data_IF_605362180579
#
_entry.id   IF_605362180579
#
_cell.length_a   1.000
_cell.length_b   1.000
_cell.length_c   1.000
_cell.angle_alpha   90.00
_cell.angle_beta   90.00
_cell.angle_gamma   90.00
#
_symmetry.space_group_name_H-M   'P 1'
#
loop_
_entity.id
_entity.type
_entity.pdbx_description
1 polymer ?
#
# COMPACT_ATOMS: atom_id res chain seq x y z
N UNK A 1 -1.80 -7.89 -29.86
CA UNK A 1 -2.38 -7.00 -28.54
C UNK A 1 -0.89 -7.04 -27.52
N UNK A 2 -0.58 -8.12 -27.01
CA UNK A 2 0.89 -7.84 -26.50
C UNK A 2 1.79 -7.15 -26.39
N UNK A 3 2.16 -6.94 -27.99
CA UNK A 3 3.14 -6.51 -28.57
C UNK A 3 2.65 -4.77 -27.65
N UNK A 4 1.25 -4.40 -28.52
CA UNK A 4 1.08 -3.25 -28.07
C UNK A 4 1.39 -2.52 -26.67
N UNK A 5 0.91 -3.45 -25.51
CA UNK A 5 1.51 -3.34 -24.26
C UNK A 5 2.63 -3.67 -23.88
N UNK A 6 3.68 -3.58 -24.64
CA UNK A 6 5.06 -3.90 -24.82
C UNK A 6 5.99 -2.55 -24.89
N UNK A 7 5.08 -1.91 -26.61
CA UNK A 7 5.10 -0.67 -27.16
C UNK A 7 4.85 0.54 -26.31
N UNK A 8 3.97 0.40 -25.24
CA UNK A 8 3.53 1.34 -24.04
C UNK A 8 4.42 1.32 -22.63
N UNK A 9 4.93 -0.19 -22.77
CA UNK A 9 5.98 -0.17 -21.31
C UNK A 9 6.96 0.30 -21.43
N UNK A 10 7.46 0.16 -22.85
CA UNK A 10 8.96 0.77 -23.31
C UNK A 10 9.38 2.38 -22.91
N UNK A 11 8.52 2.95 -23.80
CA UNK A 11 8.52 4.40 -23.51
C UNK A 11 8.19 4.96 -21.48
N UNK A 12 7.26 4.31 -20.92
CA UNK A 12 6.67 3.80 -19.60
C UNK A 12 8.28 4.26 -18.75
N UNK A 13 9.48 3.16 -18.71
CA UNK A 13 10.28 2.68 -18.51
C UNK A 13 11.36 4.13 -18.45
N UNK A 14 11.53 4.02 -20.06
CA UNK A 14 12.11 5.86 -20.70
C UNK A 14 11.83 7.14 -19.72
N UNK A 15 10.45 7.41 -19.63
CA UNK A 15 10.26 8.24 -18.92
C UNK A 15 10.35 8.65 -17.64
N UNK A 16 9.96 7.48 -16.70
CA UNK A 16 10.10 6.94 -15.60
C UNK A 16 11.54 7.00 -15.25
N UNK A 17 12.80 6.59 -16.37
CA UNK A 17 13.70 6.81 -15.65
C UNK A 17 14.54 8.06 -16.25
N UNK A 18 14.64 8.85 -17.44
CA UNK A 18 14.72 10.72 -17.38
C UNK A 18 14.25 11.06 -16.21
N UNK A 19 12.83 10.72 -15.46
CA UNK A 19 12.17 11.68 -15.10
C UNK A 19 12.95 11.70 -13.41
N UNK A 20 13.56 10.47 -13.23
CA UNK A 20 14.25 10.08 -12.37
C UNK A 20 15.86 10.32 -12.09
N UNK A 21 16.08 10.94 -13.12
CA UNK A 21 17.72 11.32 -13.49
C UNK A 21 17.60 12.90 -13.76
N UNK A 22 16.47 13.37 -13.70
CA UNK A 22 16.24 15.07 -14.03
C UNK A 22 15.84 15.61 -13.01
N UNK A 23 16.36 16.94 -12.72
CA UNK A 23 15.94 17.63 -11.62
C UNK A 23 14.02 17.59 -11.45
N UNK A 24 13.32 17.31 -10.29
CA UNK A 24 12.06 17.78 -10.05
C UNK A 24 11.28 18.82 -9.60
N UNK A 25 12.48 20.20 -9.11
CA UNK A 25 11.83 20.72 -8.56
C UNK A 25 13.20 21.74 -9.25
N UNK A 26 13.05 23.41 -9.76
CA UNK A 26 14.20 23.54 -10.20
C UNK A 26 14.78 24.48 -9.11
N UNK A 27 16.07 24.52 -9.46
CA UNK A 27 17.56 24.80 -8.58
C UNK A 27 18.23 23.84 -7.83
N UNK A 28 16.82 22.18 -8.01
CA UNK A 28 17.76 21.10 -7.03
C UNK A 28 18.93 20.69 -8.03
N UNK A 29 19.88 20.40 -6.98
CA UNK A 29 21.20 19.86 -7.25
C UNK A 29 20.33 17.89 -7.45
N UNK A 30 20.25 17.66 -8.87
CA UNK A 30 20.05 16.42 -8.37
C UNK A 30 19.04 15.57 -7.39
N UNK A 31 17.59 16.18 -7.08
CA UNK A 31 17.33 16.07 -6.21
C UNK A 31 16.65 14.56 -6.10
N UNK A 32 17.80 13.64 -6.05
CA UNK A 32 17.18 12.04 -5.52
C UNK A 32 18.38 12.37 -4.88
N UNK A 33 17.93 11.33 -3.46
CA UNK A 33 18.85 10.75 -2.28
C UNK A 33 19.55 9.41 -3.11
N UNK A 34 18.51 8.87 -3.58
CA UNK A 34 18.86 7.51 -3.84
C UNK A 34 19.78 7.32 -5.38
N UNK A 35 21.03 6.51 -4.86
CA UNK A 35 22.14 6.59 -6.27
C UNK A 35 21.18 6.39 -7.65
N UNK A 36 21.55 7.09 -8.82
CA UNK A 36 20.85 7.32 -10.48
C UNK A 36 20.52 6.01 -10.95
N UNK A 37 21.82 4.77 -10.72
CA UNK A 37 21.44 3.05 -10.51
C UNK A 37 20.44 2.19 -9.85
N UNK A 38 19.63 2.93 -9.10
CA UNK A 38 19.08 2.27 -8.01
C UNK A 38 17.66 2.68 -8.86
N UNK A 39 17.37 3.93 -9.00
CA UNK A 39 16.20 4.38 -9.69
C UNK A 39 16.36 4.09 -10.87
N UNK A 40 16.99 3.79 -11.79
CA UNK A 40 16.84 2.85 -13.16
C UNK A 40 16.55 1.86 -12.85
N UNK A 41 17.46 0.65 -12.10
CA UNK A 41 17.29 -0.50 -11.89
C UNK A 41 15.74 -0.41 -11.44
N UNK A 42 15.13 -0.06 -10.57
CA UNK A 42 13.93 -0.29 -9.73
C UNK A 42 12.51 0.19 -10.71
N UNK A 43 12.85 1.13 -11.79
CA UNK A 43 12.30 1.73 -12.74
C UNK A 43 11.99 0.42 -14.01
N UNK A 44 12.92 -0.16 -14.45
CA UNK A 44 13.08 -1.26 -14.90
C UNK A 44 12.36 -2.74 -14.75
N UNK A 45 12.11 -2.69 -13.74
CA UNK A 45 12.03 -4.13 -13.07
C UNK A 45 10.70 -4.64 -13.85
N UNK A 46 8.99 -3.90 -13.93
CA UNK A 46 8.51 -4.50 -14.90
C UNK A 46 8.34 -4.58 -15.70
N UNK A 47 9.07 -3.84 -16.97
CA UNK A 47 9.93 -4.21 -18.31
C UNK A 47 10.68 -5.49 -18.34
N UNK A 48 11.23 -5.85 -17.38
CA UNK A 48 12.49 -6.80 -17.30
C UNK A 48 11.75 -7.86 -16.88
N UNK A 49 10.98 -7.99 -16.25
CA UNK A 49 10.00 -9.48 -16.08
C UNK A 49 9.34 -9.64 -16.62
N UNK A 50 8.35 -8.71 -17.27
CA UNK A 50 7.39 -8.84 -18.58
C UNK A 50 8.20 -9.44 -19.80
N UNK A 51 9.47 -8.79 -19.96
CA UNK A 51 10.11 -8.89 -21.02
C UNK A 51 11.21 -11.19 -20.73
N UNK A 52 10.89 -11.17 -19.62
CA UNK A 52 12.14 -12.06 -19.55
C UNK A 52 10.72 -13.15 -19.34
N UNK A 53 8.93 -13.12 -19.30
CA UNK A 53 8.20 -14.11 -19.42
C UNK A 53 8.14 -14.09 -20.38
N UNK A 54 8.13 -13.08 -21.57
CA UNK A 54 7.81 -13.19 -23.10
C UNK A 54 8.68 -13.98 -23.53
N UNK A 55 9.89 -13.76 -23.50
CA UNK A 55 10.80 -15.01 -24.00
C UNK A 55 10.54 -16.12 -23.80
N UNK A 56 9.99 -16.46 -22.48
CA UNK A 56 10.13 -18.12 -22.30
C UNK A 56 8.18 -18.36 -22.67
N UNK A 57 7.78 -17.40 -23.88
CA UNK A 57 6.24 -18.02 -23.79
C UNK A 57 5.43 -17.76 -23.16
N UNK A 58 5.37 -17.13 -21.65
CA UNK A 58 4.21 -17.01 -20.93
C UNK A 58 3.95 -15.95 -20.57
N UNK A 59 3.48 -15.76 -22.21
CA UNK A 59 2.34 -14.56 -22.53
C UNK A 59 1.71 -14.17 -21.38
N UNK A 60 0.44 -14.76 -20.94
CA UNK A 60 0.14 -14.21 -20.08
C UNK A 60 0.61 -13.88 -18.63
N UNK A 61 1.53 -14.53 -17.87
CA UNK A 61 2.64 -13.78 -17.02
C UNK A 61 2.89 -12.46 -17.35
N UNK A 62 3.78 -12.54 -18.93
CA UNK A 62 3.56 -11.37 -19.39
C UNK A 62 2.99 -10.08 -18.99
N UNK A 63 1.52 -10.71 -19.85
CA UNK A 63 0.47 -9.42 -19.18
C UNK A 63 0.39 -9.21 -17.65
N UNK A 64 0.41 -10.19 -16.71
CA UNK A 64 0.42 -10.21 -15.51
C UNK A 64 1.14 -8.96 -15.09
N UNK A 65 2.46 -9.23 -14.94
CA UNK A 65 3.36 -8.28 -14.86
C UNK A 65 3.25 -6.63 -14.91
N UNK A 66 2.60 -6.44 -16.58
CA UNK A 66 2.26 -5.27 -16.82
C UNK A 66 1.04 -4.77 -16.03
N UNK A 67 -0.08 -5.47 -16.04
CA UNK A 67 -1.33 -5.33 -14.88
C UNK A 67 -1.10 -4.77 -13.48
N UNK A 68 -0.01 -5.76 -13.17
CA UNK A 68 0.44 -5.19 -11.66
C UNK A 68 1.09 -4.42 -11.44
N UNK A 69 2.25 -3.70 -11.92
CA UNK A 69 2.87 -2.94 -12.03
C UNK A 69 2.10 -1.55 -12.31
N UNK A 70 0.41 -1.65 -13.08
CA UNK A 70 0.23 -0.61 -13.90
C UNK A 70 -1.60 -0.04 -12.44
N UNK A 71 -1.42 -1.42 -11.87
CA UNK A 71 -2.10 -0.84 -10.80
C UNK A 71 -2.07 0.02 -9.66
N UNK A 72 -0.33 0.35 -9.34
CA UNK A 72 -0.35 1.05 -8.59
C UNK A 72 -0.03 2.51 -9.24
N UNK A 73 0.40 2.62 -10.73
CA UNK A 73 0.91 3.65 -10.86
C UNK A 73 -0.07 4.85 -10.78
N UNK A 74 -1.33 4.97 -10.40
CA UNK A 74 -1.68 6.19 -10.20
C UNK A 74 -1.37 6.78 -9.21
N UNK A 75 -1.36 5.35 -7.45
CA UNK A 75 -0.96 6.18 -7.03
C UNK A 75 0.45 6.98 -6.73
N UNK A 76 1.79 6.37 -7.42
CA UNK A 76 2.50 6.56 -7.32
C UNK A 76 2.52 8.54 -8.42
N UNK A 77 1.25 8.38 -9.46
CA UNK A 77 1.67 9.48 -9.96
C UNK A 77 1.32 10.78 -9.29
N UNK A 78 0.44 10.06 -8.17
CA UNK A 78 -0.21 11.11 -7.12
C UNK A 78 0.45 11.87 -6.25
N UNK A 79 1.86 10.38 -5.78
CA UNK A 79 2.64 10.90 -4.96
C UNK A 79 4.12 12.03 -5.73
N UNK A 80 3.75 11.87 -6.83
CA UNK A 80 4.87 12.46 -7.41
C UNK A 80 4.35 13.89 -7.19
N UNK A 81 2.93 14.17 -7.75
CA UNK A 81 2.52 15.88 -7.83
C UNK A 81 2.82 15.75 -6.67
N UNK A 82 3.08 15.59 -5.69
CA UNK A 82 3.36 16.58 -3.81
C UNK A 82 4.32 17.75 -4.29
N UNK A 83 5.33 17.35 -5.35
CA UNK A 83 6.26 18.31 -6.01
C UNK A 83 5.81 19.65 -6.80
N UNK A 84 4.91 19.47 -7.06
CA UNK A 84 3.84 20.41 -7.59
C UNK A 84 3.03 21.37 -6.66
N UNK A 85 2.46 20.64 -5.59
CA UNK A 85 1.46 20.98 -4.70
C UNK A 85 2.23 21.78 -3.30
N UNK A 86 3.47 20.85 -3.14
CA UNK A 86 4.30 21.62 -1.65
C UNK A 86 5.85 21.12 -1.62
N UNK A 87 6.60 21.69 -2.41
CA UNK A 87 7.82 21.40 -2.78
C UNK A 87 8.96 20.95 -1.69
N UNK A 88 8.33 22.36 -0.78
CA UNK A 88 9.31 22.50 0.58
C UNK A 88 9.28 21.43 1.66
N UNK A 89 7.54 20.90 1.32
CA UNK A 89 7.33 19.98 2.60
C UNK A 89 7.45 18.26 1.63
N UNK A 90 8.43 18.19 0.88
CA UNK A 90 8.22 16.66 -0.03
C UNK A 90 8.69 15.86 1.23
N UNK A 91 8.02 14.82 0.76
CA UNK A 91 7.99 13.71 2.08
C UNK A 91 8.84 12.42 1.46
N UNK A 92 9.37 12.52 0.10
CA UNK A 92 10.24 10.94 -0.22
C UNK A 92 11.95 11.35 -0.41
N UNK A 93 12.26 10.50 0.70
CA UNK A 93 13.57 10.59 0.81
C UNK A 93 14.56 10.14 -0.69
N UNK A 94 13.96 9.67 -1.71
CA UNK A 94 15.01 9.79 -2.81
C UNK A 94 15.02 10.88 -3.61
N UNK A 95 13.83 11.98 -2.94
CA UNK A 95 13.97 13.11 -3.63
C UNK A 95 14.72 14.34 -2.62
N UNK A 96 15.47 14.29 -2.16
CA UNK A 96 16.25 15.21 -1.05
C UNK A 96 15.73 16.57 -1.47
N UNK A 97 15.19 17.21 -1.18
CA UNK A 97 15.05 18.94 -0.90
C UNK A 97 15.53 19.06 0.11
N UNK A 98 16.58 20.02 0.30
CA UNK A 98 17.01 20.62 1.48
C UNK A 98 15.67 21.79 2.12
N UNK A 99 15.34 21.75 3.00
CA UNK A 99 14.41 23.16 3.71
C UNK A 99 14.66 24.23 3.27
N UNK A 100 14.17 24.95 1.86
CA UNK A 100 14.55 26.00 1.79
C UNK A 100 13.55 27.01 1.97
N UNK A 101 13.74 28.58 2.64
CA UNK A 101 12.40 29.11 2.60
C UNK A 101 12.04 30.12 1.58
N UNK A 102 12.58 29.37 0.58
CA UNK A 102 12.09 29.81 -1.55
C UNK A 102 11.52 29.07 -1.63
N UNK A 103 9.94 29.62 -2.62
CA UNK A 103 9.10 28.97 -3.36
C UNK A 103 10.02 28.57 -4.40
N UNK A 104 9.89 27.10 -4.89
CA UNK A 104 10.81 26.66 -5.54
C UNK A 104 9.58 26.10 -7.08
N UNK A 105 10.09 26.66 -8.22
CA UNK A 105 9.32 26.01 -9.26
C UNK A 105 9.34 24.78 -9.77
N UNK A 106 8.49 23.72 -10.43
CA UNK A 106 8.16 23.02 -10.78
C UNK A 106 8.86 22.55 -11.86
N UNK A 107 10.19 21.20 -12.05
CA UNK A 107 11.09 21.20 -13.09
C UNK A 107 10.84 20.11 -14.27
N UNK A 108 11.45 20.00 -14.82
CA UNK A 108 10.78 18.84 -16.29
C UNK A 108 10.67 17.52 -15.88
N UNK A 109 11.53 17.18 -14.94
CA UNK A 109 11.61 15.89 -14.35
C UNK A 109 10.15 15.21 -13.50
N UNK A 110 9.41 16.09 -13.17
CA UNK A 110 8.30 15.75 -12.67
C UNK A 110 7.22 15.65 -13.36
N UNK A 111 7.34 15.81 -14.62
CA UNK A 111 6.04 15.90 -15.80
C UNK A 111 6.81 14.79 -16.05
N UNK A 112 7.76 14.22 -16.05
CA UNK A 112 7.96 12.83 -16.65
C UNK A 112 8.15 11.54 -15.98
N UNK A 113 8.31 11.88 -14.89
CA UNK A 113 7.69 10.99 -13.86
C UNK A 113 6.05 10.56 -14.03
N UNK A 114 5.70 11.83 -14.11
CA UNK A 114 3.73 11.59 -14.30
C UNK A 114 3.29 10.68 -15.36
N UNK A 115 4.05 11.51 -16.95
CA UNK A 115 3.88 10.62 -17.87
C UNK A 115 4.45 9.09 -17.82
N UNK A 116 5.67 9.23 -17.65
CA UNK A 116 5.94 7.70 -17.06
C UNK A 116 4.49 6.72 -16.61
N UNK A 117 4.46 7.45 -15.26
CA UNK A 117 3.27 6.55 -14.54
C UNK A 117 1.98 6.47 -15.68
N UNK A 118 1.06 7.50 -16.23
CA UNK A 118 0.35 7.28 -17.32
C UNK A 118 0.39 6.45 -18.48
N UNK A 119 1.73 6.61 -18.72
CA UNK A 119 1.92 5.71 -19.75
C UNK A 119 2.04 3.92 -19.24
N UNK A 120 2.72 3.79 -18.01
CA UNK A 120 2.54 2.61 -17.33
C UNK A 120 0.86 2.03 -17.32
N UNK A 121 0.13 2.94 -17.05
CA UNK A 121 -1.78 2.56 -17.09
C UNK A 121 -1.54 2.38 -18.00
N UNK A 122 -1.63 3.03 -19.36
CA UNK A 122 -2.20 2.72 -20.52
C UNK A 122 -1.56 1.34 -20.91
N UNK A 123 -0.07 1.07 -20.28
CA UNK A 123 0.52 -0.56 -20.48
C UNK A 123 -0.23 -1.90 -20.37
N UNK A 124 -0.40 -1.30 -19.22
CA UNK A 124 -1.69 -1.83 -18.42
C UNK A 124 -2.95 -2.49 -18.67
N UNK A 125 -3.75 -1.32 -19.41
CA UNK A 125 -4.85 -1.94 -19.96
C UNK A 125 -4.50 -2.56 -21.28
N UNK A 126 -3.82 -2.23 -21.88
CA UNK A 126 -3.10 -2.75 -23.13
C UNK A 126 -3.09 -4.35 -22.58
N UNK A 127 -2.06 -4.68 -21.64
CA UNK A 127 -1.77 -5.72 -21.35
C UNK A 127 -3.58 -6.68 -20.94
N UNK A 128 -4.15 -6.01 -20.18
CA UNK A 128 -5.36 -6.50 -19.93
C UNK A 128 -6.55 -6.92 -20.86
N UNK A 129 -6.56 -6.16 -22.06
CA UNK A 129 -6.91 -6.17 -23.41
C UNK A 129 -6.57 -7.37 -24.02
N UNK A 130 -5.30 -7.83 -24.29
CA UNK A 130 -4.79 -8.81 -24.87
C UNK A 130 -5.08 -10.11 -24.24
N UNK A 131 -4.83 -10.15 -22.87
CA UNK A 131 -5.73 -11.18 -22.10
C UNK A 131 -7.39 -11.64 -22.48
N UNK A 132 -7.86 -10.58 -22.27
CA UNK A 132 -9.05 -10.68 -22.41
C UNK A 132 -9.97 -11.39 -23.94
N UNK A 133 -8.80 -11.80 -24.80
CA UNK A 133 -8.58 -12.96 -25.93
C UNK A 133 -8.02 -13.68 -26.29
N UNK A 134 -7.98 -14.54 -24.84
CA UNK A 134 -6.89 -15.80 -24.42
C UNK A 134 -8.06 -16.90 -24.12
N UNK A 135 -7.98 -18.20 -24.03
CA UNK A 135 -8.34 -19.22 -23.37
C UNK A 135 -8.08 -18.97 -21.75
N UNK A 136 -8.88 -18.92 -20.39
CA UNK A 136 -8.68 -19.40 -19.28
C UNK A 136 -7.57 -20.80 -19.10
N UNK A 137 -6.24 -20.47 -18.85
CA UNK A 137 -5.78 -21.37 -18.21
C UNK A 137 -6.24 -22.71 -17.06
N UNK A 138 -6.40 -23.84 -17.29
CA UNK A 138 -6.56 -24.70 -15.96
C UNK A 138 -6.44 -24.67 -15.59
N UNK A 139 -7.42 -24.62 -14.55
CA UNK A 139 -7.40 -24.19 -13.03
C UNK A 139 -5.78 -25.84 -12.51
N UNK A 140 -4.91 -25.14 -11.69
CA UNK A 140 -3.89 -25.61 -11.23
C UNK A 140 -4.21 -26.52 -9.71
N UNK A 141 -3.83 -27.68 -9.29
CA UNK A 141 -4.48 -28.06 -7.93
C UNK A 141 -3.88 -27.77 -7.09
N UNK A 142 -3.91 -26.25 -6.92
CA UNK A 142 -3.46 -25.47 -5.55
C UNK A 142 -4.76 -24.93 -4.81
N UNK A 143 -4.59 -24.94 -3.22
CA UNK A 143 -5.58 -24.26 -2.44
C UNK A 143 -5.56 -23.13 -2.72
N UNK A 144 -6.79 -22.49 -3.47
CA UNK A 144 -6.69 -20.89 -3.55
C UNK A 144 -6.99 -20.32 -2.23
N UNK A 145 -7.71 -21.30 -1.61
CA UNK A 145 -8.14 -20.10 -0.04
C UNK A 145 -6.53 -19.79 0.44
N UNK A 146 -6.03 -20.70 0.74
CA UNK A 146 -4.72 -20.65 1.22
C UNK A 146 -3.52 -19.35 0.65
N UNK A 147 -3.56 -19.94 -0.74
CA UNK A 147 -2.52 -18.35 -1.75
C UNK A 147 -3.13 -17.07 -1.37
N UNK A 148 -4.74 -16.95 -1.15
CA UNK A 148 -5.17 -15.59 -1.70
C UNK A 148 -4.98 -15.00 0.16
N UNK A 149 -5.15 -16.13 1.17
CA UNK A 149 -4.34 -15.44 2.39
C UNK A 149 -3.04 -14.98 2.63
N UNK A 150 -2.52 -15.74 1.59
CA UNK A 150 -0.69 -15.36 2.38
C UNK A 150 -0.58 -14.14 1.01
N UNK A 151 -1.01 -14.07 -0.31
CA UNK A 151 -1.00 -12.74 -0.96
C UNK A 151 -1.40 -11.86 -0.50
N UNK A 152 -2.39 -11.59 0.23
CA UNK A 152 -3.29 -11.14 0.41
C UNK A 152 -2.67 -10.13 2.00
N UNK A 153 -2.10 -10.90 2.69
CA UNK A 153 -1.41 -10.89 4.09
C UNK A 153 -0.49 -10.11 4.07
N UNK A 154 0.61 -10.73 2.95
CA UNK A 154 1.27 -10.19 2.40
C UNK A 154 2.04 -8.74 2.02
N UNK A 155 0.53 -8.46 1.29
CA UNK A 155 0.45 -7.02 0.63
C UNK A 155 0.19 -6.50 1.43
N UNK A 156 -1.28 -6.28 2.74
CA UNK A 156 -1.18 -5.79 3.49
C UNK A 156 -0.12 -5.51 4.48
N UNK A 157 0.85 -6.31 4.81
CA UNK A 157 1.43 -5.78 5.53
C UNK A 157 2.94 -5.00 4.88
N UNK A 158 3.22 -5.19 3.57
CA UNK A 158 3.92 -4.77 2.40
C UNK A 158 3.25 -2.89 2.88
N UNK A 159 1.70 -3.08 2.74
CA UNK A 159 0.80 -1.45 2.71
C UNK A 159 1.03 -0.69 3.64
N UNK A 160 0.98 -1.60 5.06
CA UNK A 160 1.78 -0.94 6.08
C UNK A 160 3.06 -0.27 6.10
N UNK A 161 3.87 -0.77 6.08
CA UNK A 161 5.36 -0.26 5.45
C UNK A 161 5.00 0.76 5.05
N UNK A 162 4.73 0.73 3.83
CA UNK A 162 4.54 1.98 2.74
C UNK A 162 4.17 3.31 3.73
N UNK A 163 3.27 2.90 4.45
CA UNK A 163 2.29 3.97 5.06
C UNK A 163 3.24 4.39 6.01
N UNK A 164 4.02 4.29 6.81
CA UNK A 164 5.55 4.43 7.71
C UNK A 164 6.30 5.21 7.58
N UNK A 165 7.22 5.94 8.56
CA UNK A 165 7.80 6.57 8.42
C UNK A 165 8.92 5.36 6.94
N UNK A 166 9.86 6.33 6.13
CA UNK A 166 10.42 6.08 5.15
C UNK A 166 11.92 5.55 5.21
N UNK A 167 12.36 6.47 6.58
CA UNK A 167 13.68 6.73 7.39
C UNK A 167 14.02 7.89 8.42
N UNK A 168 14.60 7.38 9.08
CA UNK A 168 15.25 7.92 9.90
C UNK A 168 15.53 9.29 10.09
N UNK A 169 16.03 10.48 10.78
CA UNK A 169 16.74 11.17 10.06
C UNK A 169 17.25 12.00 11.45
N UNK A 170 18.77 12.17 11.46
CA UNK A 170 18.74 13.38 12.42
C UNK A 170 19.06 14.25 12.06
N UNK A 171 18.68 14.71 11.13
CA UNK A 171 19.19 16.42 11.00
C UNK A 171 17.44 16.95 11.10
N UNK A 172 17.62 18.23 12.08
CA UNK A 172 16.59 19.16 12.33
C UNK A 172 15.55 19.55 10.96
N UNK A 173 15.70 19.90 9.74
CA UNK A 173 15.37 20.37 8.82
C UNK A 173 14.85 19.08 7.62
N UNK A 174 15.45 17.85 7.93
CA UNK A 174 14.87 16.78 7.36
C UNK A 174 14.03 15.62 8.12
N UNK A 175 12.64 16.35 7.99
CA UNK A 175 11.94 15.61 8.91
C UNK A 175 11.38 14.01 8.58
N UNK A 176 11.54 13.35 9.32
CA UNK A 176 11.49 11.64 9.12
C UNK A 176 9.55 11.84 9.32
N UNK A 177 8.66 11.83 8.09
CA UNK A 177 7.22 12.16 8.20
C UNK A 177 6.86 10.59 7.77
N UNK A 178 6.03 10.24 8.07
CA UNK A 178 4.96 8.99 7.47
C UNK A 178 3.82 9.76 6.95
N UNK A 179 3.05 8.44 6.23
CA UNK A 179 2.34 8.73 5.06
C UNK A 179 1.09 10.21 5.59
N UNK A 180 0.74 10.26 6.86
CA UNK A 180 0.07 10.45 7.40
C UNK A 180 0.34 12.06 7.91
N UNK A 181 1.81 12.43 8.43
CA UNK A 181 2.12 13.60 8.91
C UNK A 181 2.70 14.69 7.47
N UNK A 182 3.13 14.18 6.25
CA UNK A 182 3.11 14.53 4.95
C UNK A 182 2.19 15.44 4.38
N UNK A 183 2.24 16.08 3.61
CA UNK A 183 1.57 16.94 2.62
C UNK A 183 0.31 15.66 1.99
N UNK A 184 -1.15 16.48 1.99
CA UNK A 184 -1.95 16.17 1.42
C UNK A 184 -2.31 14.91 0.45
N UNK A 185 -1.56 15.48 -0.61
CA UNK A 185 -0.85 14.72 -1.70
C UNK A 185 -0.24 13.30 -1.64
N UNK A 186 0.74 13.74 -0.69
CA UNK A 186 1.64 12.65 -0.80
C UNK A 186 1.15 11.57 0.13
N UNK A 187 0.09 11.50 1.01
CA UNK A 187 -0.83 11.08 1.95
C UNK A 187 -1.66 10.72 1.04
N UNK A 188 -2.35 10.80 0.36
CA UNK A 188 -3.33 10.46 -0.59
C UNK A 188 -2.85 9.66 -2.00
N UNK A 189 -1.42 9.53 -2.32
CA UNK A 189 -0.42 8.86 -3.28
C UNK A 189 -0.47 8.04 -2.21
N UNK A 190 0.76 7.66 -1.06
CA UNK A 190 0.52 6.71 0.04
C UNK A 190 -0.39 5.23 -0.47
N UNK A 191 -1.71 5.90 0.26
CA UNK A 191 -2.98 5.19 0.46
C UNK A 191 -3.65 4.46 -0.49
N UNK A 192 -3.34 5.48 -1.76
CA UNK A 192 -3.36 4.94 -3.12
C UNK A 192 -3.22 3.79 -3.15
N UNK A 193 -1.26 3.67 -3.40
CA UNK A 193 0.00 2.44 -3.28
C UNK A 193 -1.08 1.39 -2.22
N UNK A 194 -1.10 1.99 -1.08
CA UNK A 194 -0.99 0.58 -0.08
C UNK A 194 -2.57 0.16 -0.16
N UNK A 195 -3.63 0.56 -0.61
CA UNK A 195 -4.85 -0.10 -0.98
C UNK A 195 -5.05 -0.91 -2.56
N UNK A 196 -4.12 -0.57 -3.34
CA UNK A 196 -4.17 -1.13 -4.64
C UNK A 196 -3.29 -2.55 -4.41
N UNK A 197 -1.99 -2.66 -3.53
CA UNK A 197 -1.47 -3.82 -3.51
C UNK A 197 -2.43 -4.82 -2.65
N UNK A 198 -3.15 -4.67 -1.67
CA UNK A 198 -4.13 -5.90 -1.44
C UNK A 198 -5.07 -6.39 -2.43
N UNK A 199 -5.75 -5.34 -3.23
CA UNK A 199 -6.24 -5.23 -4.33
C UNK A 199 -6.52 -6.36 -5.13
N UNK A 200 -4.99 -5.63 -5.87
CA UNK A 200 -4.00 -6.48 -6.86
C UNK A 200 -4.42 -7.67 -6.34
N UNK A 201 -3.97 -8.52 -5.15
CA UNK A 201 -3.15 -9.69 -4.81
C UNK A 201 -4.67 -10.33 -4.83
N UNK A 202 -5.88 -9.72 -4.19
CA UNK A 202 -7.07 -10.22 -4.47
C UNK A 202 -7.71 -10.71 -5.35
N UNK A 203 -7.75 -9.71 -6.24
CA UNK A 203 -8.03 -10.11 -7.92
C UNK A 203 -7.44 -10.52 -8.61
N UNK A 204 -5.92 -11.08 -8.44
CA UNK A 204 -5.12 -11.93 -9.29
C UNK A 204 -5.38 -13.34 -8.76
N UNK A 205 -5.33 -13.42 -7.41
CA UNK A 205 -5.54 -15.10 -7.05
C UNK A 205 -7.18 -15.35 -7.38
N UNK A 206 -8.03 -14.72 -7.30
CA UNK A 206 -9.53 -14.72 -7.37
C UNK A 206 -9.59 -14.92 -8.78
N UNK A 207 -8.29 -14.94 -9.40
CA UNK A 207 -8.89 -15.13 -11.33
C UNK A 207 -8.52 -16.50 -11.64
N UNK A 208 -8.32 -17.59 -10.88
CA UNK A 208 -7.66 -18.55 -10.84
C UNK A 208 -6.78 -19.45 -11.90
N UNK A 209 -6.02 -18.26 -12.80
CA UNK A 209 -5.21 -18.05 -13.56
C UNK A 209 -3.74 -18.04 -12.86
N UNK A 210 -2.82 -19.52 -13.15
CA UNK A 210 -1.54 -19.42 -12.33
C UNK A 210 -0.50 -18.27 -12.53
N UNK A 211 -0.66 -18.40 -14.24
CA UNK A 211 0.19 -17.69 -14.60
C UNK A 211 -0.11 -15.96 -14.76
N UNK A 212 -0.92 -15.56 -14.55
CA UNK A 212 -1.94 -14.45 -14.40
C UNK A 212 -1.81 -14.08 -13.00
N UNK A 213 -1.52 -15.32 -11.69
CA UNK A 213 -1.47 -14.69 -10.70
C UNK A 213 -0.10 -14.73 -10.52
N UNK A 214 1.10 -15.39 -10.90
CA UNK A 214 2.44 -15.19 -10.92
C UNK A 214 3.17 -13.79 -11.46
N UNK A 215 2.54 -13.27 -12.63
CA UNK A 215 2.66 -12.38 -13.33
C UNK A 215 2.31 -10.90 -12.44
N UNK A 216 1.06 -11.03 -11.87
CA UNK A 216 0.07 -9.77 -11.23
C UNK A 216 1.18 -9.70 -10.27
N UNK A 217 1.36 -10.41 -9.77
CA UNK A 217 2.00 -10.43 -7.96
C UNK A 217 3.50 -10.35 -8.08
N UNK A 218 4.12 -10.66 -9.22
CA UNK A 218 5.01 -10.27 -9.27
C UNK A 218 5.50 -8.68 -9.91
N UNK A 219 4.36 -8.20 -10.46
CA UNK A 219 4.58 -6.91 -11.03
C UNK A 219 4.01 -6.28 -9.96
N UNK A 220 3.01 -6.14 -9.37
CA UNK A 220 2.62 -4.95 -8.03
C UNK A 220 4.16 -5.53 -7.35
N UNK A 221 4.73 -6.58 -6.87
CA UNK A 221 5.67 -6.29 -5.54
C UNK A 221 7.19 -5.65 -6.77
N UNK A 222 7.27 -5.40 -7.95
CA UNK A 222 8.30 -4.32 -8.91
C UNK A 222 7.85 -2.86 -8.71
N UNK A 223 6.58 -2.68 -8.34
CA UNK A 223 5.73 -1.68 -8.40
C UNK A 223 5.93 -1.04 -7.21
N UNK A 224 5.59 -1.79 -6.37
CA UNK A 224 5.80 -1.44 -4.61
C UNK A 224 7.61 -1.36 -4.29
N UNK A 225 8.43 -1.93 -4.89
CA UNK A 225 9.93 -2.24 -4.72
C UNK A 225 10.31 -0.62 -5.17
N UNK A 226 9.64 -0.08 -6.04
CA UNK A 226 9.77 1.54 -6.40
C UNK A 226 9.48 2.74 -5.27
N UNK A 227 8.90 2.34 -4.40
CA UNK A 227 9.29 2.95 -3.01
C UNK A 227 10.25 2.86 -1.43
N UNK A 228 10.02 1.39 -1.75
CA UNK A 228 11.13 1.05 -0.74
C UNK A 228 12.39 0.95 -0.86
N UNK A 229 12.76 0.55 -2.24
CA UNK A 229 14.00 0.23 -2.26
C UNK A 229 15.19 1.78 -2.29
N UNK A 230 14.21 2.33 -3.04
CA UNK A 230 14.96 3.66 -3.03
C UNK A 230 15.26 4.47 -1.71
N UNK A 231 14.00 4.42 -0.66
CA UNK A 231 14.01 4.78 1.18
C UNK A 231 15.67 3.78 1.44
N UNK A 232 15.89 2.83 1.02
CA UNK A 232 16.83 2.17 1.90
C UNK A 232 17.78 2.72 1.63
N UNK A 233 17.80 2.86 -0.11
CA UNK A 233 19.18 3.09 -0.29
C UNK A 233 19.29 4.40 -0.02
N UNK A 234 18.19 5.16 -0.04
CA UNK A 234 18.84 6.74 0.92
C UNK A 234 19.64 6.56 2.08
N UNK A 235 18.76 5.93 3.26
CA UNK A 235 19.08 5.27 4.49
C UNK A 235 20.34 4.81 4.18
N UNK A 236 20.65 4.34 3.41
CA UNK A 236 22.58 3.70 3.50
C UNK A 236 23.52 4.77 2.92
N UNK A 237 23.06 5.49 2.23
CA UNK A 237 23.98 6.15 1.36
C UNK A 237 24.38 7.39 1.86
N UNK A 238 23.25 7.83 2.94
CA UNK A 238 23.34 9.43 3.47
C UNK A 238 23.85 9.08 5.01
N UNK A 239 25.00 9.40 5.50
CA UNK A 239 25.30 9.49 7.20
C UNK A 239 24.22 10.48 8.10
N UNK A 240 23.01 10.99 7.34
CA UNK A 240 22.17 12.06 8.56
C UNK A 240 20.73 10.90 8.25
N UNK A 241 20.46 10.04 7.55
CA UNK A 241 19.00 8.96 7.34
C UNK A 241 19.98 7.65 8.17
N UNK A 242 19.32 7.08 8.33
CA UNK A 242 18.75 5.44 9.45
C UNK A 242 18.12 5.10 8.26
N UNK A 243 18.33 3.65 8.72
CA UNK A 243 16.65 2.52 8.18
C UNK A 243 15.81 2.86 9.37
N UNK A 244 14.78 2.90 8.88
CA UNK A 244 13.53 2.62 9.58
C UNK A 244 12.51 1.21 9.34
N UNK A 245 11.83 1.06 9.97
CA UNK A 245 10.76 -0.11 9.99
C UNK A 245 10.20 0.04 8.95
N UNK A 246 9.70 0.53 8.19
CA UNK A 246 8.75 0.74 7.27
C UNK A 246 8.89 0.28 6.22
N UNK A 247 10.44 0.63 5.45
CA UNK A 247 10.36 0.31 4.30
C UNK A 247 11.48 -1.33 4.26
N UNK A 248 11.50 -1.88 5.62
CA UNK A 248 12.05 -3.18 6.09
C UNK A 248 10.65 -4.35 5.73
N UNK A 249 9.63 -3.70 6.50
CA UNK A 249 8.13 -4.21 6.53
C UNK A 249 8.22 -4.63 5.55
N UNK A 250 7.97 -3.09 4.29
CA UNK A 250 7.83 -3.73 3.00
C UNK A 250 8.04 -4.61 2.37
N UNK A 251 9.56 -4.21 2.64
CA UNK A 251 10.38 -5.19 1.41
C UNK A 251 9.57 -6.37 1.95
N UNK A 252 9.75 -7.01 3.42
CA UNK A 252 9.40 -8.32 3.99
C UNK A 252 7.87 -8.52 3.37
N UNK A 253 6.94 -8.18 3.51
CA UNK A 253 5.76 -8.41 2.53
C UNK A 253 6.25 -8.16 1.32
N UNK A 254 6.72 -7.79 0.41
CA UNK A 254 6.98 -7.94 -1.04
C UNK A 254 7.62 -9.23 -1.12
N UNK A 255 8.73 -9.70 -0.31
CA UNK A 255 9.59 -11.29 -0.22
C UNK A 255 8.54 -12.17 -0.36
N UNK A 256 7.54 -12.31 0.72
CA UNK A 256 6.25 -13.14 0.66
C UNK A 256 5.48 -13.03 -0.55
N UNK A 257 5.05 -11.66 -0.88
CA UNK A 257 4.54 -11.86 -2.19
C UNK A 257 4.75 -12.11 -3.35
N UNK A 258 6.43 -12.76 -3.70
CA UNK A 258 6.66 -13.27 -4.32
C UNK A 258 7.04 -14.39 -4.31
N UNK A 259 7.48 -15.10 -3.02
CA UNK A 259 7.22 -16.45 -2.67
C UNK A 259 5.99 -16.69 -3.16
N UNK A 260 5.10 -16.60 -2.53
CA UNK A 260 3.59 -16.93 -3.05
C UNK A 260 3.09 -16.70 -4.40
N UNK A 261 3.94 -15.99 -5.14
CA UNK A 261 4.00 -15.54 -7.18
C UNK A 261 4.57 -17.33 -7.52
N UNK A 262 6.14 -17.44 -6.81
CA UNK A 262 6.97 -18.60 -7.63
C UNK A 262 6.64 -19.93 -7.06
N UNK A 263 5.81 -20.00 -5.65
CA UNK A 263 5.91 -21.38 -5.18
C UNK A 263 4.69 -21.94 -5.69
N UNK A 264 4.34 -23.14 -6.19
CA UNK A 264 2.98 -23.78 -6.33
C UNK A 264 2.82 -24.38 -4.61
N UNK A 265 1.57 -23.58 -4.38
CA UNK A 265 1.16 -24.05 -3.11
C UNK A 265 0.36 -25.42 -2.69
N UNK A 266 0.81 -26.76 -3.13
CA UNK A 266 0.07 -27.82 -3.70
C UNK A 266 -1.29 -27.69 -2.31
N UNK A 267 -2.47 -28.39 -3.14
CA UNK A 267 -3.79 -28.54 -1.96
C UNK A 267 -3.57 -29.47 -1.37
N UNK A 268 -3.82 -29.08 0.26
CA UNK A 268 -3.43 -29.57 1.39
C UNK A 268 -3.93 -31.06 1.00
N UNK A 269 -3.57 -32.07 1.05
CA UNK A 269 -3.86 -33.69 0.32
C UNK A 269 -5.39 -34.01 1.80
N UNK A 270 -6.73 -33.78 0.60
CA UNK A 270 -7.89 -33.85 1.29
C UNK A 270 -7.79 -34.96 2.30
N UNK A 271 -7.19 -34.25 3.70
CA UNK A 271 -8.21 -35.61 4.81
C UNK A 271 -9.42 -36.01 4.78
N UNK A 272 -9.43 -36.93 4.18
CA UNK A 272 -10.15 -37.86 4.05
C UNK A 272 -11.68 -37.58 3.25
N UNK A 273 -12.11 -38.02 2.31
CA UNK A 273 -13.48 -37.66 0.97
C UNK A 273 -15.32 -37.41 2.05
N UNK A 274 -14.43 -37.28 3.40
CA UNK A 274 -16.07 -37.09 4.40
C UNK A 274 -15.82 -35.69 5.00
N UNK A 275 -13.98 -34.83 4.76
CA UNK A 275 -14.49 -33.46 5.51
C UNK A 275 -15.11 -32.57 4.00
N UNK A 276 -16.06 -32.89 3.13
CA UNK A 276 -16.71 -32.37 2.12
C UNK A 276 -18.15 -31.49 2.92
N UNK A 277 -18.65 -32.35 3.77
CA UNK A 277 -19.77 -32.26 3.82
C UNK A 277 -20.20 -31.64 5.35
N UNK A 278 -19.09 -31.49 6.04
CA UNK A 278 -18.91 -30.88 7.28
C UNK A 278 -19.09 -28.88 7.71
N UNK A 279 -20.14 -29.16 6.92
CA UNK A 279 -21.02 -27.19 7.09
C UNK A 279 -21.12 -27.58 8.70
N UNK A 280 -19.78 -26.71 9.78
CA UNK A 280 -20.71 -26.76 10.89
C UNK A 280 -21.73 -25.74 11.30
N UNK A 281 -22.76 -25.98 11.93
CA UNK A 281 -23.87 -25.05 12.05
C UNK A 281 -23.40 -23.81 12.74
N UNK A 282 -22.48 -23.63 12.97
CA UNK A 282 -22.07 -22.44 13.47
C UNK A 282 -21.58 -21.39 12.83
N UNK A 283 -20.81 -21.78 11.45
CA UNK A 283 -20.47 -21.18 10.55
C UNK A 283 -21.11 -19.52 9.94
N UNK A 284 -22.18 -19.82 9.46
CA UNK A 284 -23.11 -18.78 9.29
C UNK A 284 -22.95 -17.53 10.67
N UNK A 285 -23.31 -18.28 12.04
CA UNK A 285 -23.74 -17.26 12.90
C UNK A 285 -22.26 -16.43 13.10
N UNK A 286 -21.11 -17.10 13.19
CA UNK A 286 -19.83 -16.80 12.94
C UNK A 286 -19.45 -15.63 11.53
N UNK A 287 -19.81 -15.85 10.97
CA UNK A 287 -19.68 -15.20 9.93
C UNK A 287 -20.70 -13.71 9.66
N UNK A 288 -21.67 -13.79 10.57
CA UNK A 288 -22.69 -13.20 10.60
C UNK A 288 -22.12 -12.09 12.02
N UNK A 289 -21.38 -12.67 13.21
CA UNK A 289 -20.91 -11.98 14.16
C UNK A 289 -19.73 -11.75 13.78
N UNK A 290 -18.34 -12.15 13.23
CA UNK A 290 -17.69 -11.25 12.45
C UNK A 290 -18.56 -9.73 11.94
N UNK A 291 -18.73 -10.24 10.94
CA UNK A 291 -19.56 -9.06 9.97
C UNK A 291 -20.05 -7.64 10.42
N UNK A 292 -20.96 -8.10 11.52
CA UNK A 292 -21.54 -7.30 12.45
C UNK A 292 -20.70 -6.60 13.32
N UNK A 293 -19.38 -7.20 13.89
CA UNK A 293 -18.19 -7.21 14.40
C UNK A 293 -17.28 -5.91 13.74
N UNK A 294 -17.43 -6.04 12.75
CA UNK A 294 -16.62 -5.18 11.46
C UNK A 294 -17.51 -3.96 11.43
N UNK A 295 -18.38 -4.02 11.33
CA UNK A 295 -19.65 -2.76 11.33
C UNK A 295 -19.41 -2.20 12.28
N UNK A 296 -19.49 -2.83 13.31
CA UNK A 296 -19.30 -1.43 14.68
C UNK A 296 -17.62 -1.19 14.88
N UNK A 297 -17.04 -2.26 14.76
CA UNK A 297 -15.72 -1.27 15.09
C UNK A 297 -15.41 -0.12 13.95
N UNK A 298 -15.68 -0.51 12.94
CA UNK A 298 -15.81 0.62 11.76
C UNK A 298 -16.34 1.89 11.76
N UNK A 299 -17.85 1.75 12.59
CA UNK A 299 -18.36 2.73 13.06
C UNK A 299 -17.80 3.80 14.18
N UNK A 300 -17.15 3.10 14.72
CA UNK A 300 -16.54 3.30 16.14
C UNK A 300 -15.44 4.38 15.93
N UNK A 301 -14.54 3.53 15.05
CA UNK A 301 -13.37 3.92 14.54
C UNK A 301 -13.17 5.41 13.98
N UNK A 302 -14.50 5.26 13.13
CA UNK A 302 -15.14 6.97 12.26
C UNK A 302 -15.25 7.30 12.98
N UNK A 303 -16.32 7.92 14.38
CA UNK A 303 -16.53 8.24 15.26
C UNK A 303 -15.23 8.85 15.78
N UNK A 304 -14.19 7.64 16.04
CA UNK A 304 -13.38 7.84 17.05
C UNK A 304 -12.31 9.08 16.23
N UNK A 305 -12.34 9.16 14.73
CA UNK A 305 -11.54 9.80 13.85
C UNK A 305 -11.86 11.23 13.98
N UNK A 306 -13.22 11.43 13.98
CA UNK A 306 -14.16 12.83 13.74
C UNK A 306 -14.03 13.16 14.35
N UNK A 307 -14.28 12.83 16.22
CA UNK A 307 -14.43 13.48 17.10
C UNK A 307 -13.52 13.98 18.01
N UNK A 308 -13.42 15.34 18.94
CA UNK A 308 -11.90 15.45 19.26
C UNK A 308 -11.94 14.42 20.20
N UNK A 309 -9.82 14.51 20.26
CA UNK A 309 -9.54 13.39 21.05
C UNK A 309 -8.53 13.98 22.03
N UNK A 310 -8.39 15.70 21.61
CA UNK A 310 -7.99 16.58 22.98
C UNK A 310 -8.92 17.35 23.31
N UNK A 311 -9.00 17.95 24.22
CA UNK A 311 -9.64 18.33 25.14
C UNK A 311 -8.80 20.02 25.81
N UNK A 312 -8.65 20.76 25.17
CA UNK A 312 -7.96 22.61 26.11
C UNK A 312 -8.71 23.03 26.79
N UNK A 313 -8.41 23.80 27.78
CA UNK A 313 -9.05 24.58 28.12
C UNK A 313 -8.56 25.88 28.28
N UNK A 314 -9.50 26.39 27.63
CA UNK A 314 -8.86 27.98 26.82
C UNK A 314 -9.39 28.21 24.95
N UNK A 315 -9.21 28.95 24.21
CA UNK A 315 -9.20 29.37 23.22
C UNK A 315 -7.87 28.80 22.19
N UNK A 316 -6.97 27.53 22.60
CA UNK A 316 -6.29 27.62 21.85
C UNK A 316 -6.91 26.37 21.26
N UNK A 317 -7.31 26.42 20.06
CA UNK A 317 -7.05 24.91 19.23
C UNK A 317 -6.41 23.72 19.92
N UNK A 318 -6.96 22.63 20.41
CA UNK A 318 -6.14 21.41 20.52
C UNK A 318 -5.53 20.88 18.97
N UNK A 319 -4.12 21.11 19.07
CA UNK A 319 -3.45 20.37 18.10
C UNK A 319 -4.38 18.99 17.40
N UNK A 320 -4.69 18.97 16.32
CA UNK A 320 -5.60 17.57 15.62
C UNK A 320 -4.18 16.67 15.16
N UNK A 321 -4.10 15.40 16.08
CA UNK A 321 -3.32 14.19 15.84
C UNK A 321 -3.87 13.85 14.19
N UNK A 322 -2.41 13.96 13.56
CA UNK A 322 -2.63 13.55 12.20
C UNK A 322 -2.97 11.75 12.09
N UNK A 323 -2.76 11.01 12.99
CA UNK A 323 -3.17 9.90 13.49
C UNK A 323 -4.69 9.48 13.13
N UNK A 324 -5.49 10.42 13.75
CA UNK A 324 -6.83 10.22 13.19
C UNK A 324 -7.27 9.99 11.90
N UNK A 325 -6.61 10.59 10.59
CA UNK A 325 -6.70 10.11 9.06
C UNK A 325 -6.58 8.73 8.95
N UNK A 326 -5.70 7.84 9.91
CA UNK A 326 -5.28 6.57 9.43
C UNK A 326 -6.97 5.38 10.20
N UNK A 327 -6.29 5.84 11.72
CA UNK A 327 -8.04 5.45 11.95
C UNK A 327 -8.90 5.42 11.02
N UNK A 328 -9.48 6.88 10.54
CA UNK A 328 -10.88 7.06 9.74
C UNK A 328 -10.73 5.64 8.50
N UNK A 329 -9.60 6.02 7.92
CA UNK A 329 -9.24 5.06 6.99
C UNK A 329 -9.32 3.66 7.23
N UNK A 330 -8.61 3.00 8.18
CA UNK A 330 -8.79 1.98 8.68
C UNK A 330 -9.96 1.03 9.20
N UNK A 331 -11.37 2.25 9.82
CA UNK A 331 -12.20 2.61 10.23
C UNK A 331 -13.38 2.08 8.81
N UNK A 332 -12.98 2.96 7.45
CA UNK A 332 -13.91 2.43 6.61
C UNK A 332 -13.24 1.44 5.86
N UNK A 333 -12.38 1.08 5.61
CA UNK A 333 -11.34 -0.82 5.18
C UNK A 333 -12.77 -1.46 5.82
N UNK A 334 -12.61 -1.27 7.28
CA UNK A 334 -13.36 -2.47 7.74
C UNK A 334 -15.03 -2.21 7.81
N UNK A 335 -15.05 -1.59 7.88
CA UNK A 335 -16.69 -1.32 7.69
C UNK A 335 -17.37 -2.28 6.32
N UNK A 336 -16.17 -1.41 4.83
CA UNK A 336 -16.57 -2.03 3.59
C UNK A 336 -16.54 -3.94 3.78
N UNK A 337 -15.36 -4.06 4.33
CA UNK A 337 -15.19 -5.71 4.37
C UNK A 337 -16.16 -6.16 5.16
N UNK A 338 -16.38 -5.26 5.97
CA UNK A 338 -17.84 -6.24 6.77
C UNK A 338 -19.31 -6.27 6.58
N UNK A 339 -19.21 -5.07 5.88
CA UNK A 339 -20.71 -5.59 4.76
C UNK A 339 -20.47 -6.52 3.46
N UNK A 340 -19.20 -6.47 2.84
CA UNK A 340 -19.12 -7.79 1.93
C UNK A 340 -19.01 -9.10 2.62
N UNK A 341 -18.66 -9.09 4.22
CA UNK A 341 -18.58 -10.82 4.70
C UNK A 341 -20.20 -11.04 4.70
N UNK A 342 -21.05 -9.98 5.13
CA UNK A 342 -22.59 -10.40 5.51
C UNK A 342 -23.21 -10.66 4.27
N UNK A 343 -22.42 -10.85 3.01
CA UNK A 343 -23.08 -11.06 1.46
C UNK A 343 -22.95 -12.46 1.29
N UNK A 344 -23.54 -13.45 0.64
CA UNK A 344 -23.68 -14.88 0.99
C UNK A 344 -22.65 -15.31 0.00
N UNK A 345 -22.24 -14.41 -1.23
CA UNK A 345 -21.16 -15.13 -2.33
C UNK A 345 -19.81 -14.73 -2.02
N UNK A 346 -19.32 -13.46 -1.03
CA UNK A 346 -18.63 -12.97 -0.97
C UNK A 346 -17.26 -13.05 0.64
N UNK A 347 -18.44 -13.94 1.76
CA UNK A 347 -17.89 -13.71 2.99
C UNK A 347 -16.60 -15.13 2.93
N UNK A 348 -16.66 -15.73 2.57
CA UNK A 348 -15.22 -16.91 2.79
C UNK A 348 -14.19 -16.03 2.17
N UNK A 349 -13.84 -15.30 1.25
CA UNK A 349 -13.00 -14.54 0.71
C UNK A 349 -12.81 -13.57 1.13
N UNK A 350 -13.72 -12.67 2.21
CA UNK A 350 -13.34 -11.77 2.94
C UNK A 350 -12.59 -11.92 4.04
N UNK A 351 -12.99 -13.09 4.49
CA UNK A 351 -12.59 -13.40 5.89
C UNK A 351 -11.26 -13.10 6.08
N UNK A 352 -10.01 -13.87 5.39
CA UNK A 352 -8.72 -13.97 5.85
C UNK A 352 -8.68 -11.93 5.49
N UNK A 353 -8.98 -11.65 4.97
CA UNK A 353 -8.31 -9.91 4.12
C UNK A 353 -9.08 -9.06 5.62
N UNK A 354 -10.44 -9.83 5.97
CA UNK A 354 -11.03 -8.77 7.26
C UNK A 354 -10.46 -9.16 8.49
N UNK A 355 -9.11 -10.40 8.63
CA UNK A 355 -8.54 -10.48 9.82
C UNK A 355 -7.57 -9.63 9.68
N UNK A 356 -6.72 -9.35 8.95
CA UNK A 356 -6.11 -8.14 8.55
C UNK A 356 -6.18 -6.62 8.53
N UNK A 357 -7.51 -6.31 8.00
CA UNK A 357 -7.63 -5.32 8.51
C UNK A 357 -8.01 -4.89 9.59
N UNK A 358 -8.28 -5.95 10.92
CA UNK A 358 -8.53 -5.45 12.38
C UNK A 358 -7.16 -5.27 12.71
N UNK A 359 -5.50 -5.94 12.47
CA UNK A 359 -4.73 -4.92 12.71
C UNK A 359 -4.18 -3.46 12.22
N UNK A 360 -5.25 -3.31 10.98
CA UNK A 360 -5.26 -1.81 10.96
C UNK A 360 -5.88 -1.05 11.62
N UNK A 361 -6.93 -1.67 12.26
CA UNK A 361 -7.59 -0.26 13.65
C UNK A 361 -6.51 -0.42 14.76
N UNK A 362 -6.45 -1.57 14.86
CA UNK A 362 -5.31 -1.72 16.61
C UNK A 362 -3.97 -0.95 15.85
N UNK A 363 -3.46 -0.54 14.97
CA UNK A 363 -2.14 -0.20 14.82
C UNK A 363 -2.76 1.64 15.14
N UNK A 364 -4.13 1.99 13.92
CA UNK A 364 -3.80 3.01 13.86
C UNK A 364 -4.61 3.54 15.26
N UNK A 365 -5.17 2.97 16.26
CA UNK A 365 -5.79 3.59 17.41
C UNK A 365 -4.89 3.38 18.48
N UNK A 366 -3.79 2.41 18.55
CA UNK A 366 -2.83 2.53 19.22
C UNK A 366 -2.04 3.73 19.30
N UNK A 367 -1.50 4.60 17.53
CA UNK A 367 -0.49 5.35 17.15
C UNK A 367 -2.12 7.01 17.72
N UNK A 368 -3.02 6.84 17.95
CA UNK A 368 -3.79 7.96 18.43
C UNK A 368 -3.99 7.78 19.93
N UNK A 369 -4.18 7.02 20.91
CA UNK A 369 -4.14 6.85 21.55
C UNK A 369 -2.33 7.82 21.74
N UNK A 370 -1.17 7.12 21.70
CA UNK A 370 -0.08 7.72 22.56
C UNK A 370 0.06 8.95 22.31
N UNK A 371 -0.37 9.33 20.87
CA UNK A 371 -0.47 11.03 20.80
C UNK A 371 -1.31 11.61 21.96
N UNK A 372 -2.36 11.01 22.08
CA UNK A 372 -3.68 11.47 23.16
C UNK A 372 -2.55 11.80 24.46
N UNK A 373 -1.64 10.42 25.05
CA UNK A 373 -1.16 10.29 26.27
C UNK A 373 0.07 11.12 26.06
N UNK A 374 0.59 11.07 25.69
CA UNK A 374 1.57 12.11 24.96
C UNK A 374 1.18 13.77 25.31
N UNK A 375 0.54 14.03 25.02
CA UNK A 375 -0.16 15.43 24.62
C UNK A 375 -0.59 15.40 25.99
N UNK A 376 -1.61 15.30 26.93
CA UNK A 376 -1.69 15.08 28.17
C UNK A 376 -0.56 15.43 29.37
N UNK A 377 -0.10 14.05 28.93
CA UNK A 377 0.62 14.28 30.09
C UNK A 377 2.40 15.77 30.07
N UNK A 378 2.59 16.19 28.90
CA UNK A 378 3.37 17.04 28.52
C UNK A 378 2.83 18.37 28.52
N UNK A 379 1.26 18.91 29.04
CA UNK A 379 0.79 19.81 29.03
C UNK A 379 0.22 20.22 30.27
N UNK A 380 0.83 19.67 31.70
CA UNK A 380 0.82 20.07 32.64
C UNK A 380 -0.67 20.15 33.26
N UNK A 381 -1.74 19.68 32.95
CA UNK A 381 -2.86 19.56 33.16
C UNK A 381 -3.78 20.36 32.22
N UNK A 382 -3.62 21.49 31.12
CA UNK A 382 -4.29 21.98 30.43
C UNK A 382 -5.02 21.21 29.32
N UNK A 383 -4.55 20.23 29.27
CA UNK A 383 -5.21 19.00 28.05
C UNK A 383 -5.61 18.12 28.90
N UNK A 384 -7.20 17.61 28.56
CA UNK A 384 -7.64 16.27 29.15
C UNK A 384 -7.61 15.61 27.97
N UNK A 385 -8.18 14.05 28.00
CA UNK A 385 -8.58 13.10 26.96
C UNK A 385 -10.11 13.67 26.36
N UNK A 386 -10.56 13.78 25.05
CA UNK A 386 -11.60 13.82 24.74
C UNK A 386 -12.04 12.79 23.99
N UNK A 387 -13.39 12.96 24.02
CA UNK A 387 -15.02 11.68 23.83
C UNK A 387 -14.16 11.16 22.22
N UNK A 388 -12.90 10.99 21.62
CA UNK A 388 -12.65 10.64 20.27
C UNK A 388 -11.90 9.24 20.92
N UNK A 389 -11.25 9.63 22.04
CA UNK A 389 -10.14 8.72 22.88
C UNK A 389 -11.34 7.52 23.43
N UNK A 390 -12.16 7.43 23.62
CA UNK A 390 -13.32 6.41 23.85
C UNK A 390 -13.72 5.57 23.05
N UNK A 391 -14.07 6.11 21.78
CA UNK A 391 -14.62 5.35 20.60
C UNK A 391 -13.37 4.69 19.91
N UNK A 392 -12.15 5.11 19.97
CA UNK A 392 -10.71 4.43 19.74
C UNK A 392 -11.12 3.26 20.62
N UNK A 393 -10.95 3.28 22.02
CA UNK A 393 -10.94 2.49 22.96
C UNK A 393 -12.04 1.17 21.89
N UNK A 394 -12.67 1.67 22.18
CA UNK A 394 -13.92 1.20 21.63
C UNK A 394 -13.81 0.36 20.73
N UNK A 395 -13.65 0.68 19.45
CA UNK A 395 -13.32 0.49 18.19
C UNK A 395 -12.03 -0.83 18.24
N UNK A 396 -10.99 -0.83 19.06
CA UNK A 396 -9.95 -1.64 19.13
C UNK A 396 -10.20 -2.62 19.86
N UNK A 397 -10.95 -2.31 20.91
CA UNK A 397 -11.15 -3.82 21.78
C UNK A 397 -12.63 -4.50 20.82
N UNK A 398 -13.16 -4.07 20.57
CA UNK A 398 -14.23 -5.00 19.24
C UNK A 398 -13.64 -5.24 18.25
N UNK A 399 -12.40 -4.69 17.52
CA UNK A 399 -11.70 -5.24 16.58
C UNK A 399 -10.97 -6.52 17.14
N UNK A 400 -10.37 -6.15 18.90
CA UNK A 400 -9.67 -7.53 19.14
C UNK A 400 -10.31 -8.83 19.82
N UNK A 401 -11.71 -8.73 19.66
CA UNK A 401 -12.98 -9.52 19.87
C UNK A 401 -13.37 -10.44 19.21
N UNK A 402 -13.60 -9.65 18.12
CA UNK A 402 -13.92 -10.15 16.64
C UNK A 402 -13.43 -11.03 15.29
N UNK A 403 -12.16 -10.57 15.89
CA UNK A 403 -11.29 -11.03 14.96
C UNK A 403 -10.94 -12.95 15.16
#
# INVERSE_FOLDING_TARGET
ALAAAFAAAVPAFLLSAAGALLPVVEGGERGLAAGPVVLVVVAALPLVLAGAFAVRGAAVAAAGVLIGAAALAPGRAVLDLQFAAEPSRASRPELYLPSDLYAHSVAPGLWLLVAGHVVTVVAGVLALRARAGGEAGSADGTDPGRRLAVAVSAAVAAAIGLVMQPFTSSEVYLLAQNAFEGPLVAMAGYLLVAAALPVTAAIAVSSGDPDLIRGSLLGAAAGAAGLAVPAVAAALGLDTLGLSVGPLLTLAGLAVLVVAALVRMPAAEAAGEDAADVRLPGSVRLRTASGVGALVAGACAVIGAVTPQLQTQGSIAAPESPARWSLLAAGLVVGVLGTAMLLPRTGVLVRPVLSMAWVGVLVAGTAVLDTAVTATGSAGGVASSGPGVVWTWIAMFVAAVTA
#
